data_IF_093982528058
#
_entry.id   IF_093982528058
#
_cell.length_a   1.000
_cell.length_b   1.000
_cell.length_c   1.000
_cell.angle_alpha   90.00
_cell.angle_beta   90.00
_cell.angle_gamma   90.00
#
_symmetry.space_group_name_H-M   'P 1'
#
loop_
_entity.id
_entity.type
_entity.pdbx_description
1 polymer ?
#
# COMPACT_ATOMS: atom_id res chain seq x y z
N UNK A 1 3.39 10.39 2.93
CA UNK A 1 3.32 9.55 1.87
C UNK A 1 2.22 10.08 0.94
N UNK A 2 0.95 10.62 0.91
CA UNK A 2 -0.06 10.78 -0.46
C UNK A 2 0.83 12.22 -0.71
N UNK A 3 0.89 13.47 0.34
CA UNK A 3 1.94 14.88 0.21
C UNK A 3 2.58 14.94 -0.62
N UNK A 4 3.82 13.34 -0.84
CA UNK A 4 4.93 13.39 -1.17
C UNK A 4 4.90 13.19 -3.04
N UNK A 5 3.94 12.17 -3.48
CA UNK A 5 3.23 12.19 -4.43
C UNK A 5 2.00 13.43 -4.98
N UNK A 6 1.34 14.02 -4.33
CA UNK A 6 0.83 15.34 -4.71
C UNK A 6 1.68 16.21 -5.05
N UNK A 7 2.92 16.73 -4.54
CA UNK A 7 3.99 17.55 -4.59
C UNK A 7 4.85 17.19 -6.11
N UNK A 8 4.97 15.80 -6.28
CA UNK A 8 5.44 15.38 -7.45
C UNK A 8 4.50 15.49 -8.33
N UNK A 9 3.27 15.57 -8.70
CA UNK A 9 2.05 15.63 -9.15
C UNK A 9 2.26 16.84 -9.51
N UNK A 10 2.33 17.77 -9.54
CA UNK A 10 2.66 19.54 -9.30
C UNK A 10 4.06 20.08 -9.72
N UNK A 11 4.94 19.19 -10.43
CA UNK A 11 5.86 19.37 -10.31
C UNK A 11 6.06 19.22 -12.24
N UNK A 12 6.93 19.68 -12.94
CA UNK A 12 7.49 19.58 -13.89
C UNK A 12 7.87 18.40 -14.38
N UNK A 13 7.76 17.31 -15.70
CA UNK A 13 8.25 15.92 -15.79
C UNK A 13 9.89 16.26 -16.38
N UNK A 14 10.51 17.50 -16.52
CA UNK A 14 11.61 17.58 -16.99
C UNK A 14 12.69 18.27 -15.53
N UNK A 15 11.90 18.30 -14.18
CA UNK A 15 12.70 18.18 -12.87
C UNK A 15 12.97 16.67 -12.26
N UNK A 16 12.39 15.56 -12.57
CA UNK A 16 11.85 14.26 -12.45
C UNK A 16 13.78 13.64 -12.17
N UNK A 17 13.86 13.91 -13.62
CA UNK A 17 15.75 13.20 -13.33
C UNK A 17 16.84 13.54 -12.74
N UNK A 18 16.53 14.95 -11.90
CA UNK A 18 17.46 15.83 -11.63
C UNK A 18 16.74 15.16 -9.69
N UNK A 19 15.84 14.85 -9.72
CA UNK A 19 15.22 14.75 -8.28
C UNK A 19 15.54 13.07 -8.24
N UNK A 20 15.38 12.37 -8.77
CA UNK A 20 15.96 10.43 -9.02
C UNK A 20 17.60 11.15 -8.83
N UNK A 21 18.40 11.37 -9.65
CA UNK A 21 19.74 11.77 -9.01
C UNK A 21 20.13 12.25 -7.61
N UNK A 22 18.85 13.11 -6.94
CA UNK A 22 19.57 13.39 -5.78
C UNK A 22 18.81 12.60 -4.43
N UNK A 23 17.77 11.43 -4.94
CA UNK A 23 17.12 10.87 -4.16
C UNK A 23 17.85 9.30 -4.10
N UNK A 24 18.88 8.92 -4.65
CA UNK A 24 18.82 7.38 -5.52
C UNK A 24 20.19 7.24 -4.52
N UNK A 25 21.15 8.41 -4.02
CA UNK A 25 22.01 7.98 -3.19
C UNK A 25 21.34 7.81 -1.73
N UNK A 26 20.15 8.03 -1.01
CA UNK A 26 19.82 7.71 -0.14
C UNK A 26 18.46 6.38 0.16
N UNK A 27 18.09 6.23 -0.96
CA UNK A 27 17.12 5.07 -1.42
C UNK A 27 17.34 3.57 -2.16
N UNK A 28 17.75 2.42 -1.49
CA UNK A 28 17.89 0.93 -1.95
C UNK A 28 16.75 0.46 -2.51
N UNK A 29 16.75 0.24 -4.08
CA UNK A 29 15.48 -0.13 -4.68
C UNK A 29 16.70 -1.30 -5.52
N UNK A 30 15.32 -2.07 -6.32
CA UNK A 30 16.26 -3.18 -7.19
C UNK A 30 15.83 -2.52 -8.65
N UNK A 31 15.01 -1.50 -8.68
CA UNK A 31 14.73 -0.96 -10.35
C UNK A 31 15.57 0.35 -10.78
N UNK A 32 15.76 -0.42 -12.05
CA UNK A 32 16.68 0.70 -12.66
C UNK A 32 16.63 2.12 -13.22
N UNK A 33 17.29 2.89 -13.19
CA UNK A 33 16.59 4.33 -13.31
C UNK A 33 16.00 4.58 -14.88
N UNK A 34 16.15 3.59 -15.37
CA UNK A 34 15.04 3.97 -16.59
C UNK A 34 13.30 3.28 -16.12
N UNK A 35 13.66 2.24 -15.23
CA UNK A 35 12.07 1.89 -14.83
C UNK A 35 11.87 3.01 -14.27
N UNK A 36 12.61 3.99 -13.30
CA UNK A 36 12.04 5.01 -12.11
C UNK A 36 11.57 6.17 -13.16
N UNK A 37 11.95 6.18 -14.41
CA UNK A 37 11.65 7.21 -15.04
C UNK A 37 10.19 7.17 -16.02
N UNK A 38 10.24 5.37 -16.83
CA UNK A 38 8.95 5.50 -16.77
C UNK A 38 7.91 5.10 -16.41
N UNK A 39 7.80 4.86 -15.35
CA UNK A 39 6.54 4.50 -13.93
C UNK A 39 6.42 6.01 -13.85
N UNK A 40 7.52 7.12 -13.19
CA UNK A 40 7.17 8.41 -13.41
C UNK A 40 6.22 8.90 -14.26
N UNK A 41 6.72 9.13 -15.63
CA UNK A 41 6.38 9.66 -17.27
C UNK A 41 4.66 8.95 -17.03
N UNK A 42 4.31 7.61 -16.72
CA UNK A 42 3.04 7.15 -16.89
C UNK A 42 2.42 7.78 -15.62
N UNK A 43 2.67 7.84 -14.19
CA UNK A 43 1.61 8.51 -13.23
C UNK A 43 1.32 9.90 -14.00
N UNK A 44 2.66 11.00 -13.85
CA UNK A 44 2.43 12.02 -14.50
C UNK A 44 1.20 12.21 -15.55
N UNK A 45 1.23 11.31 -16.42
CA UNK A 45 -0.28 11.29 -17.31
C UNK A 45 -1.42 10.66 -17.26
N UNK A 46 -1.29 10.26 -15.79
CA UNK A 46 -2.66 10.10 -15.24
C UNK A 46 -3.50 11.28 -15.15
N UNK A 47 -4.84 11.97 -15.34
CA UNK A 47 -5.47 12.97 -14.98
C UNK A 47 -6.55 12.49 -15.20
N UNK A 48 -7.44 12.52 -13.42
CA UNK A 48 -6.80 12.55 -12.65
C UNK A 48 -6.04 11.34 -11.73
N UNK A 49 -4.62 11.97 -11.12
CA UNK A 49 -4.45 10.42 -10.77
C UNK A 49 -5.19 10.53 -8.95
N UNK A 50 -5.68 10.00 -9.41
CA UNK A 50 -5.96 8.83 -7.85
C UNK A 50 -5.70 7.97 -7.12
N UNK A 51 -5.29 8.32 -6.13
CA UNK A 51 -4.86 6.83 -5.27
C UNK A 51 -5.29 6.55 -4.21
N UNK A 52 -5.85 5.37 -4.43
CA UNK A 52 -6.86 4.61 -3.00
C UNK A 52 -5.83 4.36 -1.99
N UNK A 53 -6.21 4.72 -0.62
CA UNK A 53 -5.56 3.76 0.34
C UNK A 53 -6.11 3.10 0.94
N UNK A 54 -5.27 1.73 1.77
CA UNK A 54 -5.98 0.53 2.28
C UNK A 54 -4.44 0.20 3.51
N UNK A 55 -5.32 -0.17 4.59
CA UNK A 55 -4.69 -0.51 5.75
C UNK A 55 -4.61 -2.14 6.04
N UNK A 56 -3.22 -3.11 5.87
CA UNK A 56 -3.15 -4.37 6.40
C UNK A 56 -2.33 -4.20 6.91
N UNK A 57 -2.48 -5.36 8.36
CA UNK A 57 -4.02 -5.60 8.70
C UNK A 57 -5.08 -4.81 8.89
N UNK A 58 -6.34 -5.66 8.80
CA UNK A 58 -7.50 -4.35 9.43
C UNK A 58 -7.59 -3.91 10.61
N UNK A 59 -7.52 -2.57 11.09
CA UNK A 59 -7.83 -2.70 12.58
C UNK A 59 -8.83 -2.09 12.82
N UNK A 60 -9.65 -3.20 13.27
CA UNK A 60 -10.87 -3.08 13.56
C UNK A 60 -11.34 -3.56 14.90
N UNK A 61 -10.27 -4.17 15.50
CA UNK A 61 -10.29 -5.01 17.01
C UNK A 61 -11.09 -6.38 16.45
N UNK A 62 -11.31 -6.36 15.42
CA UNK A 62 -12.16 -7.71 14.79
C UNK A 62 -11.39 -8.58 14.34
N UNK A 63 -10.79 -8.44 12.85
CA UNK A 63 -10.09 -9.14 12.39
C UNK A 63 -8.62 -8.99 12.87
N UNK A 64 -7.97 -8.43 13.42
CA UNK A 64 -6.61 -8.14 14.23
C UNK A 64 -7.01 -8.64 16.06
N UNK A 65 -6.07 -9.29 16.29
CA UNK A 65 -5.43 -8.92 17.68
C UNK A 65 -3.73 -8.60 17.87
N UNK A 66 -3.55 -7.63 18.88
CA UNK A 66 -2.16 -7.46 19.50
C UNK A 66 -1.65 -8.58 20.34
N UNK A 67 -0.60 -8.69 20.49
CA UNK A 67 -0.19 -9.55 21.53
C UNK A 67 1.00 -10.25 21.28
N UNK A 68 1.99 -10.90 22.43
CA UNK A 68 3.02 -11.51 22.02
C UNK A 68 3.10 -13.06 21.42
N UNK A 69 3.88 -13.19 20.15
CA UNK A 69 4.34 -14.37 19.39
C UNK A 69 5.21 -14.86 19.81
N UNK A 70 5.26 -16.39 20.13
CA UNK A 70 6.27 -16.89 20.33
C UNK A 70 7.68 -16.49 20.79
N UNK A 71 8.67 -16.77 19.60
CA UNK A 71 9.65 -15.98 19.62
C UNK A 71 10.05 -14.29 19.12
N UNK A 72 9.25 -14.06 18.26
CA UNK A 72 9.06 -13.02 17.32
C UNK A 72 8.52 -11.34 18.24
N UNK A 73 8.47 -11.76 19.36
CA UNK A 73 7.86 -10.41 20.13
C UNK A 73 6.06 -10.31 20.38
N UNK A 74 6.17 -8.14 19.88
CA UNK A 74 4.62 -8.32 20.12
C UNK A 74 4.21 -8.08 18.31
N UNK A 75 3.34 -8.72 18.23
CA UNK A 75 2.85 -8.96 16.85
C UNK A 75 1.38 -8.38 16.50
N UNK A 76 1.31 -7.76 15.33
CA UNK A 76 -0.23 -7.92 14.82
C UNK A 76 -0.69 -9.91 14.39
N UNK A 77 -1.44 -10.30 15.04
CA UNK A 77 -2.44 -11.56 14.90
C UNK A 77 -3.48 -11.17 13.95
N UNK A 78 -3.32 -11.40 12.62
CA UNK A 78 -4.18 -10.86 11.58
C UNK A 78 -5.20 -12.17 11.48
N UNK A 79 -6.48 -12.01 10.63
CA UNK A 79 -7.14 -13.20 10.62
C UNK A 79 -6.77 -13.20 8.75
N UNK A 80 -6.51 -14.32 8.65
CA UNK A 80 -6.17 -15.37 7.36
C UNK A 80 -6.89 -15.13 6.39
N UNK A 81 -8.42 -14.87 6.35
CA UNK A 81 -9.12 -14.88 5.91
C UNK A 81 -9.41 -13.44 4.87
N UNK A 82 -9.02 -12.65 5.96
CA UNK A 82 -8.91 -11.19 5.28
C UNK A 82 -8.08 -10.90 4.51
N UNK A 83 -7.00 -11.86 4.00
CA UNK A 83 -6.41 -11.05 2.76
C UNK A 83 -6.80 -11.23 1.53
N UNK A 84 -8.22 -12.08 1.76
CA UNK A 84 -9.29 -11.75 0.19
C UNK A 84 -9.64 -10.63 0.49
N UNK A 85 -9.63 -9.53 0.89
CA UNK A 85 -9.89 -8.19 0.95
C UNK A 85 -8.92 -7.18 0.29
N UNK A 86 -7.44 -7.96 0.89
CA UNK A 86 -6.41 -6.92 0.21
C UNK A 86 -6.46 -7.53 -1.20
N UNK A 87 -6.41 -8.68 -1.77
CA UNK A 87 -6.63 -8.97 -3.45
C UNK A 87 -7.73 -8.62 -4.05
N UNK A 88 -8.74 -8.52 -2.99
CA UNK A 88 -9.59 -7.08 -3.55
C UNK A 88 -9.77 -5.99 -4.22
N UNK A 89 -9.09 -5.10 -3.05
CA UNK A 89 -8.31 -3.71 -3.03
C UNK A 89 -7.59 -4.08 -4.21
N UNK A 90 -6.42 -4.62 -4.52
CA UNK A 90 -5.78 -4.63 -5.14
C UNK A 90 -6.20 -4.56 -6.45
N UNK A 91 -6.65 -6.20 -6.63
CA UNK A 91 -7.28 -6.60 -8.15
C UNK A 91 -8.26 -6.05 -8.73
N UNK A 92 -9.13 -5.72 -7.74
CA UNK A 92 -11.10 -5.56 -8.19
C UNK A 92 -11.53 -4.13 -7.37
N UNK A 93 -10.24 -3.35 -7.35
CA UNK A 93 -10.36 -1.97 -7.27
C UNK A 93 -11.96 -2.30 -6.01
N UNK A 94 -12.11 -2.89 -5.22
CA UNK A 94 -13.13 -2.92 -4.42
C UNK A 94 -12.66 -2.22 -3.22
N UNK A 95 -12.64 -1.48 -2.74
CA UNK A 95 -12.62 -0.32 -1.61
C UNK A 95 -12.66 -1.19 -0.43
N UNK A 96 -11.36 -1.34 0.83
CA UNK A 96 -11.50 -2.50 1.99
C UNK A 96 -12.36 -2.33 2.45
N UNK A 97 -13.10 -1.35 3.06
CA UNK A 97 -14.19 -1.12 3.85
C UNK A 97 -15.26 -1.33 3.65
N UNK A 98 -15.30 -1.84 2.21
CA UNK A 98 -16.81 -2.11 1.40
C UNK A 98 -17.03 -3.86 1.21
N UNK A 99 -16.00 -4.57 1.59
CA UNK A 99 -15.71 -6.02 1.31
C UNK A 99 -16.55 -6.62 2.15
N UNK A 100 -17.39 -7.31 0.75
CA UNK A 100 -18.24 -8.35 1.81
C UNK A 100 -18.02 -9.15 2.64
N UNK A 101 -16.55 -9.72 2.58
CA UNK A 101 -16.16 -10.14 3.89
C UNK A 101 -16.06 -9.83 5.62
N UNK A 102 -16.09 -8.48 5.60
CA UNK A 102 -16.01 -7.85 6.35
C UNK A 102 -17.65 -7.59 7.57
N UNK A 103 -18.90 -7.84 6.38
CA UNK A 103 -19.83 -8.08 7.03
C UNK A 103 -20.08 -9.27 7.54
N UNK A 104 -19.93 -10.37 7.74
CA UNK A 104 -19.55 -11.58 8.04
C UNK A 104 -18.30 -12.38 9.44
N UNK A 105 -17.98 -12.10 10.54
CA UNK A 105 -17.17 -12.63 11.69
C UNK A 105 -17.22 -13.67 11.60
N UNK A 106 -18.09 -14.79 11.00
CA UNK A 106 -18.50 -16.19 11.74
C UNK A 106 -16.94 -17.00 11.27
N UNK A 107 -16.17 -16.37 10.52
CA UNK A 107 -14.93 -17.34 9.59
C UNK A 107 -13.72 -16.59 10.27
N UNK A 108 -13.76 -16.09 10.98
CA UNK A 108 -12.35 -15.39 11.63
C UNK A 108 -11.40 -16.60 11.84
N UNK A 109 -10.09 -16.34 11.41
CA UNK A 109 -8.83 -17.34 11.79
C UNK A 109 -7.84 -16.65 12.19
N UNK A 110 -7.46 -16.27 12.99
CA UNK A 110 -6.37 -15.66 13.76
C UNK A 110 -5.20 -16.77 13.53
N UNK A 111 -3.92 -16.36 12.95
CA UNK A 111 -2.78 -16.74 12.84
C UNK A 111 -1.73 -17.27 14.34
N UNK A 112 -2.29 -18.40 14.80
CA UNK A 112 -1.72 -18.57 16.33
C UNK A 112 -0.16 -19.25 15.91
#
# INVERSE_FOLDING_TARGET
>A
MLSIIDTMKEKDFSEYPNLLNTLLPYVSTNLAPKDLINIGFTAYNFKPLTVKQGQFPIIDEVHVKGGKYKSAGWVWLYDLNSRKVLQDFINNDIDMDKNEYLKDNNNIRLNY
#
